data_IF_958233322451
#
_entry.id   IF_958233322451
#
_cell.length_a   1.000
_cell.length_b   1.000
_cell.length_c   1.000
_cell.angle_alpha   90.00
_cell.angle_beta   90.00
_cell.angle_gamma   90.00
#
_symmetry.space_group_name_H-M   'P 1'
#
loop_
_entity.id
_entity.type
_entity.pdbx_description
1 polymer ?
#
# COMPACT_ATOMS: atom_id res chain seq x y z
N UNK A 1 -14.10 14.10 24.27
CA UNK A 1 -14.27 14.13 22.53
C UNK A 1 -14.93 15.72 22.62
N UNK A 2 -15.65 16.29 23.11
CA UNK A 2 -15.85 17.79 23.41
C UNK A 2 -14.97 19.02 23.68
N UNK A 3 -13.74 18.93 24.70
CA UNK A 3 -12.64 19.25 25.21
C UNK A 3 -11.58 19.61 24.12
N UNK A 4 -11.15 18.41 23.04
CA UNK A 4 -10.14 18.76 22.13
C UNK A 4 -10.42 19.64 20.82
N UNK A 5 -12.15 19.95 20.80
CA UNK A 5 -12.68 21.11 19.70
C UNK A 5 -12.69 22.59 20.31
N UNK A 6 -13.13 23.08 21.67
CA UNK A 6 -13.50 23.94 22.08
C UNK A 6 -11.74 24.80 22.00
N UNK A 7 -11.05 24.05 22.38
CA UNK A 7 -9.65 24.73 23.27
C UNK A 7 -8.47 24.82 21.97
N UNK A 8 -8.96 24.23 20.79
CA UNK A 8 -7.55 24.51 19.63
C UNK A 8 -8.36 25.27 18.31
N UNK A 9 -9.56 25.66 17.97
CA UNK A 9 -9.86 26.86 17.08
C UNK A 9 -9.81 26.09 15.58
N UNK A 10 -9.43 24.44 15.95
CA UNK A 10 -8.76 23.99 14.70
C UNK A 10 -9.81 22.99 13.84
N UNK A 11 -10.13 23.27 12.75
CA UNK A 11 -11.20 22.41 11.87
C UNK A 11 -11.73 20.97 11.94
N UNK A 12 -13.32 20.82 12.49
CA UNK A 12 -13.41 19.49 12.54
C UNK A 12 -13.39 18.71 12.17
N UNK A 13 -12.86 19.14 10.47
CA UNK A 13 -12.47 17.69 9.66
C UNK A 13 -10.82 18.39 9.07
N UNK A 14 -10.17 17.92 9.78
CA UNK A 14 -9.06 17.99 9.05
C UNK A 14 -8.89 17.00 7.92
N UNK A 15 -9.02 17.88 6.84
CA UNK A 15 -9.18 16.46 5.40
C UNK A 15 -7.71 16.22 5.64
N UNK A 16 -6.62 16.56 6.36
CA UNK A 16 -5.45 15.90 6.49
C UNK A 16 -5.22 14.74 6.87
N UNK A 17 -5.78 14.30 8.18
CA UNK A 17 -5.82 13.33 8.39
C UNK A 17 -6.33 12.14 7.73
N UNK A 18 -7.70 12.35 7.12
CA UNK A 18 -8.35 11.39 6.05
C UNK A 18 -7.78 11.26 4.47
N UNK A 19 -6.90 12.19 4.37
CA UNK A 19 -5.96 11.69 2.87
C UNK A 19 -4.50 11.12 3.93
N UNK A 20 -4.13 11.40 4.77
CA UNK A 20 -2.94 10.56 5.41
C UNK A 20 -3.61 8.78 5.27
N UNK A 21 -4.33 8.83 6.14
CA UNK A 21 -5.55 7.96 5.79
C UNK A 21 -5.50 7.05 5.13
N UNK A 22 -5.96 7.64 3.33
CA UNK A 22 -6.13 7.28 2.69
C UNK A 22 -5.04 7.20 1.66
N UNK A 23 -3.54 7.84 2.10
CA UNK A 23 -2.71 7.55 1.69
C UNK A 23 -2.00 5.86 2.14
N UNK A 24 -2.09 5.67 3.20
CA UNK A 24 -1.28 4.38 4.21
C UNK A 24 -2.11 3.23 3.35
N UNK A 25 -3.91 3.29 3.29
CA UNK A 25 -4.31 2.55 2.70
C UNK A 25 -3.95 2.03 1.52
N UNK A 26 -3.68 3.33 0.61
CA UNK A 26 -3.50 3.29 -0.91
C UNK A 26 -1.86 2.06 -0.97
N UNK A 27 -1.07 2.59 -0.16
CA UNK A 27 0.25 2.13 -0.13
C UNK A 27 0.21 0.59 0.54
N UNK A 28 -0.41 0.06 1.43
CA UNK A 28 -0.52 -1.52 1.86
C UNK A 28 -1.35 -2.13 0.69
N UNK A 29 -2.68 -1.50 0.20
CA UNK A 29 -2.85 -2.07 -0.80
C UNK A 29 -2.55 -2.82 -2.12
N UNK A 30 -1.25 -1.76 -2.49
CA UNK A 30 -0.49 -1.50 -3.46
C UNK A 30 0.32 -2.57 -3.63
N UNK A 31 1.18 -2.74 -2.09
CA UNK A 31 2.34 -3.66 -1.71
C UNK A 31 1.33 -5.12 -1.95
N UNK A 32 0.30 -5.13 -0.85
CA UNK A 32 -0.54 -6.21 -1.18
C UNK A 32 -0.10 -6.96 -2.56
N UNK A 33 -0.91 -6.36 -3.43
CA UNK A 33 -1.20 -6.40 -4.82
C UNK A 33 0.23 -7.09 -5.55
N UNK A 34 1.05 -6.14 -5.26
CA UNK A 34 2.14 -6.24 -5.91
C UNK A 34 3.39 -7.69 -5.47
N UNK A 35 3.19 -7.92 -4.28
CA UNK A 35 3.07 -9.26 -3.66
C UNK A 35 2.75 -10.41 -4.34
N UNK A 36 1.37 -9.96 -4.36
CA UNK A 36 0.76 -11.63 -4.84
C UNK A 36 0.87 -11.48 -6.39
N UNK A 37 0.97 -10.35 -7.23
CA UNK A 37 1.50 -10.42 -8.44
C UNK A 37 2.81 -11.11 -8.75
N UNK A 38 3.38 -10.70 -7.78
CA UNK A 38 4.86 -11.49 -7.98
C UNK A 38 5.05 -12.76 -7.62
N UNK A 39 4.12 -13.27 -6.76
CA UNK A 39 4.27 -14.79 -6.41
C UNK A 39 3.20 -15.23 -7.86
N UNK A 40 2.07 -14.99 -8.27
CA UNK A 40 1.58 -15.79 -9.28
C UNK A 40 2.36 -15.70 -10.60
N UNK A 41 3.27 -14.69 -10.54
CA UNK A 41 4.37 -15.05 -11.84
C UNK A 41 5.40 -15.88 -11.63
N UNK A 42 6.03 -15.93 -10.88
CA UNK A 42 6.82 -17.00 -9.96
C UNK A 42 6.28 -18.27 -9.83
N UNK A 43 5.28 -18.66 -9.66
CA UNK A 43 4.89 -20.12 -9.60
C UNK A 43 4.62 -20.57 -10.87
N UNK A 44 3.17 -19.59 -11.37
CA UNK A 44 2.09 -19.93 -12.41
C UNK A 44 3.34 -20.22 -13.94
N UNK A 45 4.81 -19.41 -13.94
CA UNK A 45 5.55 -18.50 -14.73
C UNK A 45 7.44 -19.32 -14.61
N UNK A 46 6.86 -20.27 -13.72
CA UNK A 46 8.12 -20.43 -12.57
C UNK A 46 9.62 -20.51 -14.40
N UNK A 47 8.89 -21.23 -15.65
CA UNK A 47 10.24 -21.49 -16.44
C UNK A 47 10.22 -20.38 -17.46
N UNK A 48 9.65 -19.18 -17.16
CA UNK A 48 9.86 -18.49 -18.06
C UNK A 48 10.37 -16.84 -16.77
N UNK A 49 9.99 -17.07 -15.84
CA UNK A 49 10.02 -15.86 -14.74
C UNK A 49 11.08 -16.82 -13.28
N UNK A 50 11.73 -15.64 -12.70
CA UNK A 50 12.20 -16.05 -11.36
C UNK A 50 12.26 -14.84 -10.31
N UNK A 51 12.43 -14.79 -9.16
CA UNK A 51 12.44 -14.31 -8.22
C UNK A 51 13.36 -13.22 -8.41
N UNK A 52 13.08 -11.57 -8.43
CA UNK A 52 13.87 -10.48 -8.01
C UNK A 52 14.09 -10.00 -6.71
N UNK A 53 12.53 -9.63 -6.23
CA UNK A 53 12.31 -9.66 -5.05
C UNK A 53 11.57 -9.55 -4.21
N UNK A 54 10.93 -9.20 -3.38
CA UNK A 54 9.79 -9.78 -2.51
C UNK A 54 8.28 -9.31 -3.22
N UNK A 55 8.36 -7.87 -3.82
CA UNK A 55 7.96 -7.14 -5.20
C UNK A 55 8.28 -7.40 -6.69
N UNK A 56 9.18 -7.83 -6.68
CA UNK A 56 9.09 -8.04 -8.15
C UNK A 56 9.81 -9.23 -8.71
N UNK A 57 10.11 -9.51 -9.93
CA UNK A 57 9.92 -10.47 -10.75
C UNK A 57 10.92 -10.08 -11.74
N UNK A 58 11.95 -10.71 -12.35
CA UNK A 58 12.86 -11.22 -13.35
C UNK A 58 12.61 -12.20 -14.37
N UNK A 59 12.75 -11.77 -15.73
CA UNK A 59 12.76 -13.10 -16.93
C UNK A 59 14.12 -13.96 -16.52
N UNK A 60 13.80 -14.99 -16.52
CA UNK A 60 14.56 -16.30 -16.79
C UNK A 60 15.87 -16.44 -18.12
N UNK A 61 16.89 -15.73 -17.90
CA UNK A 61 18.06 -15.96 -19.04
C UNK A 61 19.31 -16.36 -18.84
#
# INVERSE_FOLDING_TARGET
RFIHHALFGGTMFSLHYYVVDTIVLMILGFVGYQYTRTNQMVTQYNWLYERASILSWKPKG
#
